data_IF_440950657276
#
_entry.id   IF_440950657276
#
_cell.length_a   1.000
_cell.length_b   1.000
_cell.length_c   1.000
_cell.angle_alpha   90.00
_cell.angle_beta   90.00
_cell.angle_gamma   90.00
#
_symmetry.space_group_name_H-M   'P 1'
#
loop_
_entity.id
_entity.type
_entity.pdbx_description
1 polymer ?
#
# COMPACT_ATOMS: atom_id res chain seq x y z
N UNK A 1 -0.86 -3.13 0.68
CA UNK A 1 0.81 -2.41 0.49
C UNK A 1 0.89 -2.06 -1.00
N UNK A 2 0.28 -1.88 -1.62
CA UNK A 2 0.51 -1.09 -3.31
C UNK A 2 -0.03 0.04 -3.18
N UNK A 3 -1.30 -0.08 -2.55
CA UNK A 3 -1.95 1.42 -2.09
C UNK A 3 -1.26 2.24 -0.92
N UNK A 4 -0.20 1.48 -0.17
CA UNK A 4 0.97 2.43 0.90
C UNK A 4 2.40 2.77 -0.31
N UNK A 5 2.26 1.95 -1.13
CA UNK A 5 3.58 2.41 -2.17
C UNK A 5 3.08 3.28 -2.90
N UNK A 6 2.00 2.97 -3.83
CA UNK A 6 1.70 4.00 -4.46
C UNK A 6 1.08 5.79 -3.71
N UNK A 7 0.93 5.54 -1.84
CA UNK A 7 0.27 6.93 -1.54
C UNK A 7 2.32 7.53 -1.20
N UNK A 8 3.19 6.55 -1.07
CA UNK A 8 4.38 7.06 -0.97
C UNK A 8 4.92 7.92 -2.28
N UNK A 9 4.50 7.24 -3.30
CA UNK A 9 5.06 7.77 -4.39
C UNK A 9 4.19 9.15 -4.79
N UNK A 10 3.02 8.95 -4.56
CA UNK A 10 2.03 10.32 -4.33
C UNK A 10 2.45 11.16 -3.49
N UNK A 11 2.79 10.79 -2.08
CA UNK A 11 3.33 11.90 -0.92
C UNK A 11 4.95 12.28 -1.44
N UNK A 12 5.72 11.37 -2.60
CA UNK A 12 7.21 12.27 -2.90
C UNK A 12 6.59 12.98 -3.86
N UNK A 13 5.47 13.00 -4.80
CA UNK A 13 5.24 13.62 -6.04
C UNK A 13 4.63 14.95 -5.07
N UNK A 14 3.83 14.94 -4.20
CA UNK A 14 3.35 15.94 -3.76
C UNK A 14 4.33 17.13 -3.07
N UNK A 15 5.39 16.47 -2.45
CA UNK A 15 7.11 17.20 -2.13
C UNK A 15 7.62 17.19 -3.00
N UNK A 16 7.78 17.29 -4.08
CA UNK A 16 8.35 17.72 -4.83
C UNK A 16 7.77 18.57 -5.95
N UNK A 17 6.56 18.76 -5.97
CA UNK A 17 5.80 20.17 -6.90
C UNK A 17 5.88 21.15 -5.33
N UNK A 18 5.81 20.86 -4.36
CA UNK A 18 5.78 21.95 -3.07
C UNK A 18 7.62 22.70 -3.04
N UNK A 19 8.28 21.74 -3.61
CA UNK A 19 10.09 22.42 -3.48
C UNK A 19 10.06 22.92 -5.08
N UNK A 20 9.40 22.92 -6.19
CA UNK A 20 9.47 23.43 -7.48
C UNK A 20 8.99 24.71 -7.07
N UNK A 21 7.54 24.83 -6.21
CA UNK A 21 6.86 25.96 -6.32
C UNK A 21 8.11 26.83 -5.46
N UNK A 22 8.65 26.65 -4.14
CA UNK A 22 8.73 27.41 -3.55
C UNK A 22 10.62 27.78 -4.01
N UNK A 23 11.17 26.87 -4.84
CA UNK A 23 12.39 27.89 -5.61
C UNK A 23 11.63 28.46 -7.30
N UNK A 24 10.85 28.55 -7.29
CA UNK A 24 9.97 29.04 -8.50
C UNK A 24 9.55 30.63 -7.92
N UNK A 25 9.36 30.48 -6.69
CA UNK A 25 8.59 32.15 -6.29
C UNK A 25 9.52 32.90 -5.12
N UNK A 26 10.30 32.13 -4.43
CA UNK A 26 11.06 32.35 -3.70
C UNK A 26 12.52 32.13 -3.53
N UNK A 27 13.11 31.56 -4.65
CA UNK A 27 14.29 31.42 -5.38
C UNK A 27 15.44 30.66 -4.46
N UNK A 28 14.58 30.08 -3.34
CA UNK A 28 15.24 29.12 -2.34
C UNK A 28 15.08 27.66 -2.74
N UNK A 29 15.47 26.73 -1.65
CA UNK A 29 16.09 25.44 -2.10
C UNK A 29 16.59 24.56 -2.87
N UNK A 30 16.47 23.17 -2.93
CA UNK A 30 17.02 22.43 -4.00
C UNK A 30 17.51 22.58 -5.33
N UNK A 31 18.13 22.50 -6.05
CA UNK A 31 18.73 22.68 -7.62
C UNK A 31 17.66 21.99 -8.29
N UNK A 32 16.75 22.82 -9.85
CA UNK A 32 15.48 22.10 -10.69
C UNK A 32 16.41 20.39 -10.78
N UNK A 33 17.31 19.99 -10.84
CA UNK A 33 18.13 18.69 -11.27
C UNK A 33 17.50 18.11 -10.14
N UNK A 34 17.92 18.32 -8.65
CA UNK A 34 17.22 17.68 -7.71
C UNK A 34 16.19 17.15 -7.16
N UNK A 35 15.07 18.54 -7.96
CA UNK A 35 13.79 18.26 -7.54
C UNK A 35 13.24 17.40 -8.88
N UNK A 36 13.76 17.45 -9.94
CA UNK A 36 13.24 16.41 -10.91
C UNK A 36 13.84 14.97 -10.73
N UNK A 37 14.72 14.91 -10.24
CA UNK A 37 14.84 13.38 -9.91
C UNK A 37 14.16 13.00 -8.76
N UNK A 38 13.80 13.86 -7.95
CA UNK A 38 13.01 13.55 -6.77
C UNK A 38 11.24 12.79 -7.42
N UNK A 39 11.00 14.01 -7.77
CA UNK A 39 9.89 13.84 -8.99
C UNK A 39 9.85 12.18 -10.13
N UNK A 40 11.01 12.41 -10.45
CA UNK A 40 10.97 10.98 -11.06
C UNK A 40 11.19 9.95 -10.10
N UNK A 41 11.65 9.96 -9.10
CA UNK A 41 11.67 8.44 -8.04
C UNK A 41 10.05 8.44 -7.57
N UNK A 42 9.97 9.33 -7.57
CA UNK A 42 8.54 9.13 -6.91
C UNK A 42 6.89 9.12 -8.02
N UNK A 43 7.46 8.99 -9.07
CA UNK A 43 6.54 8.91 -10.26
C UNK A 43 6.78 7.06 -10.51
N UNK A 44 7.67 6.29 -10.15
CA UNK A 44 7.88 5.83 -10.71
C UNK A 44 7.63 5.07 -9.32
N UNK A 45 7.46 4.94 -8.07
CA UNK A 45 7.12 4.78 -6.85
C UNK A 45 5.68 4.85 -6.98
N UNK A 46 5.07 5.65 -7.57
CA UNK A 46 3.39 5.89 -7.67
C UNK A 46 3.02 4.78 -8.73
N UNK A 47 3.98 4.52 -9.64
CA UNK A 47 2.99 3.48 -10.79
C UNK A 47 4.14 1.88 -10.26
N UNK A 48 4.79 1.84 -9.28
CA UNK A 48 4.77 0.51 -8.89
C UNK A 48 3.72 0.33 -8.12
N UNK A 49 3.69 1.04 -7.17
CA UNK A 49 1.88 1.41 -6.40
C UNK A 49 0.98 0.74 -7.28
N UNK A 50 0.43 1.33 -8.24
CA UNK A 50 -0.55 1.19 -8.94
C UNK A 50 -0.38 -0.44 -9.62
N UNK A 51 0.46 -0.73 -10.01
CA UNK A 51 0.68 -2.25 -10.41
C UNK A 51 0.46 -3.12 -9.78
N UNK A 52 0.79 -2.69 -7.93
CA UNK A 52 0.75 -3.81 -6.74
C UNK A 52 -0.83 -3.69 -6.05
N UNK A 53 -1.14 -2.64 -6.49
CA UNK A 53 -2.48 -2.83 -5.64
C UNK A 53 -3.66 -3.98 -6.49
N UNK A 54 -4.85 -4.31 -5.26
CA UNK A 54 -5.77 -5.32 -6.14
C UNK A 54 -6.20 -4.21 -6.88
N UNK A 55 -6.52 -4.77 -8.26
CA UNK A 55 -7.71 -4.25 -8.75
C UNK A 55 -8.90 -4.09 -8.12
N UNK A 56 -9.02 -3.24 -8.24
CA UNK A 56 -10.95 -3.16 -7.62
C UNK A 56 -11.57 -4.52 -8.08
N UNK A 57 -12.60 -4.91 -6.86
CA UNK A 57 -13.31 -6.35 -7.53
C UNK A 57 -13.69 -6.40 -8.36
N UNK A 58 -13.74 -7.15 -9.61
CA UNK A 58 -14.08 -7.58 -10.41
C UNK A 58 -15.13 -6.91 -10.91
N UNK A 59 -16.42 -7.23 -10.12
CA UNK A 59 -18.03 -6.48 -10.01
C UNK A 59 -17.79 -5.37 -10.78
N UNK A 60 -17.35 -4.32 -10.51
CA UNK A 60 -17.50 -2.87 -10.99
C UNK A 60 -16.77 -2.98 -12.36
N UNK A 61 -15.88 -3.37 -12.97
CA UNK A 61 -14.83 -3.54 -14.04
C UNK A 61 -15.53 -4.80 -14.85
N UNK A 62 -16.50 -6.00 -14.39
CA UNK A 62 -17.44 -6.79 -14.82
C UNK A 62 -19.20 -6.09 -15.51
N UNK A 63 -19.38 -5.52 -14.05
CA UNK A 63 -20.34 -4.36 -15.15
C UNK A 63 -20.29 -3.38 -16.26
N UNK A 64 -19.29 -2.62 -15.98
CA UNK A 64 -18.67 -1.94 -17.67
C UNK A 64 -18.28 -3.01 -18.43
N UNK A 65 -17.87 -4.08 -18.43
CA UNK A 65 -17.52 -5.19 -19.06
C UNK A 65 -19.09 -6.06 -19.67
N UNK A 66 -19.33 -5.86 -19.27
CA UNK A 66 -21.13 -6.54 -19.16
C UNK A 66 -21.86 -5.62 -20.23
N UNK A 67 -21.61 -4.20 -19.59
CA UNK A 67 -22.19 -2.82 -20.78
C UNK A 67 -21.85 -2.88 -22.21
N UNK A 68 -20.62 -3.44 -22.38
CA UNK A 68 -19.68 -3.20 -23.25
C UNK A 68 -20.15 -4.71 -24.19
N UNK A 69 -20.16 -5.62 -23.53
CA UNK A 69 -20.08 -7.20 -24.74
C UNK A 69 -21.73 -7.57 -24.43
N UNK A 70 -22.72 -6.82 -23.76
CA UNK A 70 -23.95 -7.06 -24.18
C UNK A 70 -24.32 -6.12 -25.55
N UNK A 71 -23.44 -5.75 -25.90
CA UNK A 71 -23.88 -5.04 -26.88
C UNK A 71 -22.75 -5.13 -28.51
N UNK A 72 -21.81 -6.24 -28.16
CA UNK A 72 -21.64 -7.14 -29.07
C UNK A 72 -21.87 -8.48 -29.44
N UNK A 73 -22.87 -9.01 -28.32
CA UNK A 73 -23.29 -10.31 -28.42
C UNK A 73 -24.58 -10.39 -29.80
N UNK A 74 -25.12 -9.08 -29.58
CA UNK A 74 -26.35 -8.91 -30.66
C UNK A 74 -25.64 -8.79 -32.13
N UNK A 75 -24.55 -9.30 -32.18
CA UNK A 75 -23.74 -9.68 -33.66
C UNK A 75 -23.68 -10.27 -33.93
N UNK A 76 -23.69 -12.11 -33.22
CA UNK A 76 -22.61 -13.15 -33.79
C UNK A 76 -23.53 -14.39 -32.51
N UNK A 77 -24.63 -15.08 -33.28
CA UNK A 77 -24.75 -16.83 -32.38
C UNK A 77 -25.59 -17.56 -33.46
N UNK A 78 -24.39 -18.42 -34.18
CA UNK A 78 -25.19 -19.66 -34.08
C UNK A 78 -24.64 -20.58 -33.23
N UNK A 79 -25.41 -21.54 -32.50
CA UNK A 79 -24.88 -22.24 -31.47
C UNK A 79 -24.77 -23.54 -31.81
N UNK A 80 -23.17 -23.44 -31.35
CA UNK A 80 -22.61 -25.30 -31.21
C UNK A 80 -23.22 -25.52 -30.13
N UNK A 81 -23.99 -26.65 -29.49
CA UNK A 81 -23.94 -27.44 -28.45
C UNK A 81 -22.91 -28.32 -27.71
N UNK A 82 -22.63 -28.02 -26.69
CA UNK A 82 -21.77 -29.35 -25.83
C UNK A 82 -22.74 -29.57 -24.46
N UNK A 83 -22.57 -30.60 -24.32
CA UNK A 83 -22.73 -31.66 -23.44
C UNK A 83 -22.16 -31.67 -21.84
N UNK A 84 -22.81 -31.45 -20.55
CA UNK A 84 -22.34 -31.28 -19.74
C UNK A 84 -21.93 -32.70 -19.11
N UNK A 85 -20.50 -32.81 -18.85
CA UNK A 85 -19.70 -33.79 -17.78
C UNK A 85 -19.62 -33.43 -16.53
N UNK A 86 -19.58 -34.07 -15.38
CA UNK A 86 -19.93 -33.82 -14.26
C UNK A 86 -18.17 -33.29 -13.97
N UNK A 87 -18.00 -32.14 -14.09
CA UNK A 87 -16.62 -31.48 -13.53
C UNK A 87 -16.50 -32.00 -12.67
N UNK A 88 -15.25 -32.50 -11.29
CA UNK A 88 -15.00 -32.88 -10.27
C UNK A 88 -14.49 -30.87 -10.32
N UNK A 89 -14.99 -29.99 -9.01
CA UNK A 89 -14.89 -28.81 -9.02
C UNK A 89 -13.44 -29.17 -7.51
N UNK A 90 -12.68 -28.42 -7.99
CA UNK A 90 -11.81 -28.24 -6.79
C UNK A 90 -11.94 -26.80 -6.11
N UNK A 91 -12.25 -26.48 -5.16
CA UNK A 91 -12.08 -25.09 -4.40
C UNK A 91 -10.69 -25.66 -3.18
N UNK A 92 -9.80 -24.78 -3.58
CA UNK A 92 -8.83 -24.75 -2.80
C UNK A 92 -9.28 -23.51 -1.44
N UNK A 93 -8.74 -24.15 -0.69
CA UNK A 93 -8.55 -23.33 1.31
C UNK A 93 -7.21 -23.19 1.31
N UNK A 94 -7.04 -21.73 2.19
CA UNK A 94 -5.89 -21.87 2.69
C UNK A 94 -5.45 -19.96 3.41
N UNK A 95 -4.60 -20.31 4.33
CA UNK A 95 -3.77 -19.64 5.17
C UNK A 95 -2.09 -19.57 5.10
N UNK A 96 -1.44 -18.23 4.85
CA UNK A 96 -0.17 -18.08 4.88
C UNK A 96 -0.53 -17.20 6.72
N UNK A 97 0.20 -18.24 7.44
CA UNK A 97 1.45 -17.26 8.65
C UNK A 97 3.01 -16.91 8.79
N UNK A 98 2.86 -15.97 8.70
CA UNK A 98 4.04 -15.38 9.34
C UNK A 98 4.65 -15.15 10.88
N UNK A 99 5.46 -15.58 11.33
CA UNK A 99 6.23 -15.45 12.74
C UNK A 99 7.67 -15.10 12.57
N UNK A 100 8.73 -14.72 13.50
CA UNK A 100 9.72 -13.67 13.57
C UNK A 100 10.35 -14.45 14.71
N UNK A 101 11.36 -15.60 14.77
CA UNK A 101 11.91 -15.78 15.69
C UNK A 101 13.65 -15.97 15.72
N UNK A 102 14.39 -15.98 16.10
CA UNK A 102 15.52 -15.44 16.32
C UNK A 102 16.16 -15.43 15.21
N UNK A 103 15.83 -14.23 14.36
CA UNK A 103 15.73 -13.52 13.29
C UNK A 103 15.35 -14.07 12.02
N UNK A 104 15.19 -15.43 12.23
CA UNK A 104 14.40 -15.77 10.90
C UNK A 104 12.77 -15.44 10.93
N UNK A 105 12.25 -15.69 9.83
CA UNK A 105 10.63 -15.75 9.63
C UNK A 105 10.41 -17.13 9.32
N UNK A 106 9.73 -17.51 9.85
CA UNK A 106 9.14 -18.73 9.31
C UNK A 106 7.38 -18.70 9.01
N UNK A 107 7.49 -19.32 8.17
CA UNK A 107 5.80 -19.37 7.16
C UNK A 107 5.29 -20.52 7.40
N UNK A 108 4.24 -20.74 7.76
CA UNK A 108 3.57 -21.63 7.81
C UNK A 108 2.20 -21.53 6.93
N UNK A 109 2.21 -22.04 5.97
CA UNK A 109 0.98 -22.63 5.11
C UNK A 109 0.13 -23.61 5.35
N UNK A 110 -1.25 -23.47 5.99
CA UNK A 110 -2.23 -24.75 5.99
C UNK A 110 -3.61 -24.35 5.19
N UNK A 111 -3.65 -25.67 4.40
CA UNK A 111 -4.67 -25.63 3.37
C UNK A 111 -5.34 -26.94 3.17
N UNK A 112 -6.32 -27.28 2.12
CA UNK A 112 -6.74 -28.15 1.67
C UNK A 112 -6.10 -29.27 0.52
N UNK A 113 -4.87 -27.91 -0.11
CA UNK A 113 -4.35 -28.71 -1.41
C UNK A 113 -3.45 -30.01 -0.68
N UNK A 114 -4.06 -30.82 -2.11
CA UNK A 114 -3.58 -32.12 -1.90
C UNK A 114 -2.26 -32.51 -1.65
N UNK A 115 -1.40 -33.42 -1.10
CA UNK A 115 -0.34 -33.86 -0.55
C UNK A 115 0.58 -33.56 -1.82
N UNK A 116 1.73 -32.79 -1.64
CA UNK A 116 2.90 -33.20 -2.63
C UNK A 116 2.93 -31.44 -3.74
N UNK A 117 1.54 -30.54 -3.66
CA UNK A 117 1.54 -29.26 -3.61
C UNK A 117 2.06 -28.28 -3.28
N UNK A 118 3.12 -27.59 -4.17
CA UNK A 118 4.64 -26.96 -3.94
C UNK A 118 3.77 -25.44 -4.45
N UNK A 119 3.67 -24.66 -3.23
CA UNK A 119 3.27 -23.02 -3.26
C UNK A 119 5.37 -22.21 -3.42
N UNK A 120 5.12 -21.52 -4.00
CA UNK A 120 6.21 -20.85 -4.28
C UNK A 120 5.85 -19.23 -2.77
N UNK A 121 6.89 -19.26 -2.11
CA UNK A 121 6.65 -18.32 -1.24
C UNK A 121 7.09 -17.08 -1.36
N UNK A 122 7.11 -16.07 -1.18
CA UNK A 122 8.20 -14.72 -1.45
C UNK A 122 7.51 -13.95 0.29
N UNK A 123 8.74 -13.73 0.74
CA UNK A 123 8.58 -12.93 1.91
C UNK A 123 9.35 -11.24 1.38
N UNK A 124 8.86 -10.46 1.81
CA UNK A 124 9.33 -8.78 1.51
C UNK A 124 8.72 -7.65 2.37
N UNK A 125 10.45 -6.92 2.04
CA UNK A 125 10.27 -5.66 3.15
C UNK A 125 9.10 -4.47 2.56
N UNK A 126 9.29 -3.58 3.14
CA UNK A 126 8.80 -1.93 2.80
C UNK A 126 9.35 -1.38 1.06
N UNK A 127 11.03 -1.80 1.00
CA UNK A 127 11.71 -1.43 0.34
C UNK A 127 11.66 -2.30 -0.98
N UNK A 128 10.50 -2.99 -1.21
CA UNK A 128 10.79 -4.40 -2.19
C UNK A 128 11.82 -4.96 -1.92
N UNK A 129 13.00 -5.65 -1.43
CA UNK A 129 13.52 -6.66 -0.93
C UNK A 129 12.82 -7.69 -0.83
N UNK A 130 13.41 -9.31 -1.44
CA UNK A 130 12.39 -9.75 -0.79
C UNK A 130 13.20 -11.32 -0.66
N UNK A 131 13.00 -12.10 -0.24
CA UNK A 131 13.58 -13.83 0.07
C UNK A 131 12.15 -14.77 -0.20
N UNK A 132 12.38 -15.33 -1.42
CA UNK A 132 11.67 -16.52 -1.69
C UNK A 132 12.08 -18.12 -1.67
N UNK A 133 11.20 -18.59 -1.63
CA UNK A 133 11.55 -20.31 -1.56
C UNK A 133 9.76 -21.09 -1.74
N UNK A 134 10.08 -22.06 -2.05
CA UNK A 134 8.94 -23.25 -2.59
C UNK A 134 8.80 -23.76 -0.91
N UNK A 135 6.98 -24.16 -0.55
CA UNK A 135 6.74 -24.70 0.76
C UNK A 135 6.21 -25.93 -0.35
N UNK A 136 6.26 -27.39 0.36
CA UNK A 136 5.89 -28.67 -0.46
C UNK A 136 4.23 -28.73 1.26
N UNK A 137 3.21 -28.75 1.01
CA UNK A 137 1.78 -29.50 1.70
C UNK A 137 2.62 -30.75 1.62
N UNK A 138 2.21 -30.99 2.84
CA UNK A 138 2.40 -32.69 3.72
C UNK A 138 0.92 -32.44 4.78
N UNK A 139 0.06 -33.48 4.73
CA UNK A 139 -1.10 -33.68 6.26
C UNK A 139 -1.76 -32.39 5.54
N UNK A 140 -1.96 -31.50 4.77
CA UNK A 140 -2.39 -29.79 4.52
C UNK A 140 -1.80 -28.91 5.49
N UNK A 141 -0.16 -28.90 5.38
CA UNK A 141 0.61 -28.57 6.01
C UNK A 141 1.90 -28.21 5.59
N UNK A 142 2.24 -26.69 5.01
CA UNK A 142 3.96 -27.05 4.99
C UNK A 142 4.76 -25.76 5.99
N UNK A 143 5.76 -25.70 5.99
CA UNK A 143 6.69 -24.67 7.17
C UNK A 143 8.00 -24.38 6.58
N UNK A 144 8.44 -23.64 6.34
CA UNK A 144 9.51 -23.21 5.91
C UNK A 144 9.97 -21.64 6.54
N UNK A 145 11.52 -22.09 7.24
CA UNK A 145 12.15 -20.77 7.72
C UNK A 145 12.84 -20.45 6.69
N UNK A 146 13.20 -18.72 6.94
CA UNK A 146 13.62 -17.91 5.49
C UNK A 146 14.41 -17.42 6.50
N UNK A 147 15.85 -16.73 5.75
CA UNK A 147 16.96 -15.67 6.45
C UNK A 147 16.50 -14.85 6.03
N UNK A 148 16.47 -13.60 7.31
CA UNK A 148 15.90 -12.37 7.19
C UNK A 148 17.51 -11.65 6.97
N UNK A 149 17.29 -10.99 5.77
CA UNK A 149 18.73 -10.18 5.42
C UNK A 149 19.37 -9.20 6.36
N UNK A 150 19.99 -8.65 6.70
CA UNK A 150 20.60 -8.14 8.02
C UNK A 150 20.13 -6.38 7.65
N UNK A 151 20.13 -6.51 6.28
CA UNK A 151 19.60 -5.19 5.66
C UNK A 151 18.26 -4.61 5.70
N UNK A 152 17.61 -5.69 6.15
CA UNK A 152 16.36 -5.18 6.40
C UNK A 152 15.78 -4.47 7.64
N UNK A 153 15.26 -3.19 7.20
CA UNK A 153 15.12 -2.45 8.30
C UNK A 153 13.33 -2.79 9.30
N UNK A 154 13.98 -2.37 10.47
CA UNK A 154 11.94 -2.40 11.33
C UNK A 154 11.33 -1.58 10.55
N UNK A 155 10.00 -2.43 10.53
CA UNK A 155 8.82 -1.71 9.48
C UNK A 155 7.94 -3.17 9.21
N UNK A 156 6.93 -3.39 8.57
CA UNK A 156 6.06 -4.26 8.15
C UNK A 156 6.81 -5.02 6.69
N UNK A 157 6.46 -5.70 7.31
CA UNK A 157 6.75 -7.37 6.04
C UNK A 157 5.96 -8.04 5.56
N UNK A 158 5.49 -8.53 4.45
CA UNK A 158 4.10 -8.94 3.99
C UNK A 158 4.87 -10.52 3.17
N UNK A 159 3.85 -11.25 3.39
CA UNK A 159 3.80 -12.46 2.68
C UNK A 159 3.22 -13.13 1.39
N UNK A 160 3.25 -13.72 0.95
CA UNK A 160 2.20 -14.21 -0.33
C UNK A 160 2.85 -15.79 -0.65
N UNK A 161 1.89 -16.53 -0.91
CA UNK A 161 1.93 -18.05 -1.43
C UNK A 161 0.93 -18.25 -2.46
N UNK A 162 1.66 -18.76 -3.49
CA UNK A 162 1.81 -19.08 -4.67
C UNK A 162 1.67 -20.70 -5.21
N UNK A 163 0.53 -21.09 -5.35
CA UNK A 163 0.53 -22.50 -6.40
C UNK A 163 0.74 -22.41 -7.50
N UNK A 164 1.68 -22.50 -8.28
CA UNK A 164 1.71 -22.15 -9.85
C UNK A 164 1.65 -23.74 -10.80
N UNK A 165 0.78 -23.28 -11.86
CA UNK A 165 1.17 -24.33 -12.52
C UNK A 165 1.69 -24.01 -13.62
N UNK A 166 2.03 -22.81 -14.51
CA UNK A 166 2.89 -22.15 -15.18
C UNK A 166 4.22 -21.76 -14.94
N UNK A 167 4.79 -22.62 -14.42
CA UNK A 167 6.35 -22.28 -13.85
C UNK A 167 7.06 -23.37 -14.33
N UNK A 168 7.73 -23.30 -15.04
CA UNK A 168 8.74 -24.76 -16.01
C UNK A 168 9.98 -25.12 -14.99
N UNK A 169 10.24 -24.12 -14.85
CA UNK A 169 11.81 -24.23 -13.46
C UNK A 169 11.47 -24.74 -12.14
N UNK A 170 10.20 -25.02 -11.31
CA UNK A 170 9.57 -25.61 -10.91
C UNK A 170 7.89 -25.92 -10.73
N UNK A 171 8.04 -27.00 -11.86
CA UNK A 171 6.51 -27.55 -11.85
C UNK A 171 5.87 -27.91 -10.94
N UNK A 172 4.62 -28.23 -10.66
CA UNK A 172 3.78 -29.34 -9.53
C UNK A 172 4.00 -30.68 -10.50
N UNK A 173 4.12 -31.75 -9.20
CA UNK A 173 4.56 -33.27 -9.56
C UNK A 173 3.01 -33.29 -9.89
N UNK A 174 3.77 -34.83 -10.74
CA UNK A 174 2.25 -34.91 -11.65
C UNK A 174 1.49 -35.88 -11.24
N UNK A 175 1.42 -35.90 -9.65
CA UNK A 175 0.10 -36.36 -8.44
C UNK A 175 -0.61 -35.49 -8.61
N UNK A 176 -0.08 -33.93 -8.32
CA UNK A 176 -0.63 -32.92 -8.16
C UNK A 176 -1.57 -32.18 -9.85
N UNK A 177 -1.06 -32.65 -10.95
CA UNK A 177 -1.20 -32.03 -11.97
C UNK A 177 -2.75 -32.98 -12.99
N UNK A 178 -2.39 -34.28 -12.37
CA UNK A 178 -3.60 -35.50 -12.18
C UNK A 178 -4.73 -34.77 -11.29
N UNK A 179 -4.64 -34.27 -10.19
CA UNK A 179 -5.67 -34.43 -9.54
C UNK A 179 -6.31 -32.68 -10.07
N UNK A 180 -5.44 -31.74 -10.64
CA UNK A 180 -5.78 -30.42 -11.13
C UNK A 180 -6.23 -29.93 -12.41
N UNK A 181 -5.93 -30.64 -13.37
CA UNK A 181 -5.31 -30.71 -14.38
C UNK A 181 -3.70 -30.49 -14.66
N UNK A 182 -3.58 -30.35 -16.08
CA UNK A 182 -2.24 -29.87 -16.19
C UNK A 182 -1.49 -28.17 -16.28
N UNK A 183 -2.65 -27.50 -16.34
CA UNK A 183 -2.47 -25.94 -16.02
C UNK A 183 -3.17 -25.72 -14.34
N UNK A 184 -3.79 -26.67 -14.20
CA UNK A 184 -4.80 -26.19 -13.22
C UNK A 184 -6.47 -26.18 -13.18
N UNK A 185 -6.81 -26.83 -14.90
CA UNK A 185 -8.08 -26.11 -15.16
C UNK A 185 -9.10 -26.65 -14.47
N UNK A 186 -8.67 -27.58 -13.51
CA UNK A 186 -10.35 -28.12 -12.44
C UNK A 186 -10.09 -27.14 -11.25
N UNK A 187 -9.50 -26.47 -10.78
CA UNK A 187 -9.24 -25.53 -9.97
C UNK A 187 -10.33 -24.38 -9.75
N UNK A 188 -10.85 -24.00 -9.00
CA UNK A 188 -12.70 -23.25 -8.82
C UNK A 188 -12.39 -22.27 -6.91
N UNK A 189 -12.97 -21.29 -7.49
CA UNK A 189 -13.43 -20.68 -5.92
C UNK A 189 -12.33 -19.43 -5.86
N UNK A 190 -12.58 -18.74 -4.18
CA UNK A 190 -12.12 -17.19 -4.66
C UNK A 190 -10.15 -17.16 -4.73
N UNK A 191 -9.37 -17.90 -4.24
CA UNK A 191 -8.01 -18.10 -4.50
C UNK A 191 -7.58 -18.77 -5.97
N UNK A 192 -8.43 -19.51 -6.85
CA UNK A 192 -8.41 -19.14 -8.29
C UNK A 192 -7.96 -18.17 -9.31
N UNK A 193 -6.74 -18.03 -9.95
CA UNK A 193 -6.47 -17.00 -10.70
C UNK A 193 -6.01 -17.34 -11.62
N UNK A 194 -6.79 -16.57 -12.86
CA UNK A 194 -5.93 -17.08 -14.81
C UNK A 194 -4.58 -17.00 -14.43
N UNK A 195 -4.30 -17.97 -15.02
CA UNK A 195 -3.03 -18.13 -15.58
C UNK A 195 -2.47 -17.85 -17.15
N UNK A 196 -1.19 -17.80 -17.77
CA UNK A 196 -1.01 -17.49 -18.86
C UNK A 196 -1.20 -18.78 -20.11
N UNK A 197 -1.34 -20.24 -19.45
CA UNK A 197 -1.39 -20.75 -20.10
C UNK A 197 -3.13 -21.64 -20.24
N UNK A 198 -3.92 -21.06 -20.02
CA UNK A 198 -5.41 -21.73 -20.45
C UNK A 198 -6.25 -22.63 -18.83
N UNK A 199 -4.85 -21.66 -17.92
CA UNK A 199 -5.53 -22.56 -16.22
C UNK A 199 -6.11 -21.55 -15.47
N UNK A 200 -5.62 -22.44 -14.10
CA UNK A 200 -5.73 -21.01 -12.82
C UNK A 200 -4.39 -21.63 -12.35
N UNK A 201 -3.57 -20.44 -11.33
CA UNK A 201 -2.84 -20.73 -10.42
C UNK A 201 -4.02 -20.72 -8.70
N UNK A 202 -3.14 -21.28 -7.64
CA UNK A 202 -3.93 -20.27 -6.32
C UNK A 202 -3.34 -19.20 -5.57
N UNK A 203 -3.37 -18.34 -5.96
CA UNK A 203 -3.40 -17.33 -4.98
C UNK A 203 -3.80 -17.33 -3.02
N UNK A 204 -2.67 -17.17 -2.04
CA UNK A 204 -3.35 -16.75 -0.49
C UNK A 204 -3.65 -15.43 -0.45
N UNK A 205 -4.56 -15.24 0.44
CA UNK A 205 -4.33 -13.91 0.84
C UNK A 205 -2.92 -13.50 1.20
N UNK A 206 -2.54 -12.64 1.05
CA UNK A 206 -1.45 -11.53 1.13
C UNK A 206 -1.36 -11.21 2.82
N UNK A 207 -0.38 -11.16 3.81
CA UNK A 207 -0.27 -11.33 4.96
C UNK A 207 0.58 -10.00 4.90
N UNK A 208 0.28 -9.31 6.02
CA UNK A 208 1.67 -7.87 7.22
C UNK A 208 1.23 -8.46 7.58
N UNK A 209 2.71 -8.39 8.60
CA UNK A 209 3.23 -8.36 9.97
C UNK A 209 4.57 -7.80 10.04
N UNK A 210 4.15 -7.39 11.23
CA UNK A 210 5.25 -6.20 11.74
C UNK A 210 6.75 -7.25 12.29
N UNK A 211 7.50 -6.74 12.16
CA UNK A 211 9.45 -6.85 12.20
C UNK A 211 10.05 -6.27 12.46
N UNK A 212 11.15 -6.60 13.48
CA UNK A 212 10.96 -7.95 14.50
C UNK A 212 9.84 -8.67 14.98
N UNK A 213 9.20 -7.14 15.70
CA UNK A 213 7.66 -7.53 16.70
C UNK A 213 6.81 -5.95 16.71
N UNK A 214 5.80 -6.03 16.59
CA UNK A 214 4.69 -5.13 16.93
C UNK A 214 5.54 -3.98 17.82
N UNK A 215 6.02 -3.82 19.36
CA UNK A 215 6.57 -2.88 20.17
C UNK A 215 7.33 -2.24 19.08
N UNK A 216 8.65 -3.06 18.67
CA UNK A 216 9.64 -2.42 17.92
C UNK A 216 9.49 -1.70 16.56
N UNK A 217 8.61 -2.00 16.08
CA UNK A 217 7.98 -1.57 14.98
C UNK A 217 7.22 -0.17 15.44
N UNK A 218 6.27 -0.03 16.34
CA UNK A 218 5.46 1.14 17.12
C UNK A 218 6.39 1.69 17.34
N UNK A 219 7.79 1.55 18.06
CA UNK A 219 8.82 2.36 18.60
C UNK A 219 9.39 3.53 17.38
N UNK A 220 9.31 2.35 16.10
CA UNK A 220 10.23 3.06 14.80
C UNK A 220 9.48 4.05 14.42
N UNK A 221 8.08 3.78 14.16
CA UNK A 221 7.09 4.51 13.59
C UNK A 221 7.20 6.08 14.35
N UNK A 222 6.87 5.96 15.76
CA UNK A 222 7.06 6.93 16.47
C UNK A 222 8.06 7.97 16.48
N UNK A 223 9.30 7.59 16.37
CA UNK A 223 10.54 7.92 16.11
C UNK A 223 10.80 8.98 14.17
N UNK A 224 10.15 7.60 13.34
CA UNK A 224 10.00 8.33 12.12
C UNK A 224 8.77 9.93 12.18
N UNK A 225 7.86 9.23 12.84
CA UNK A 225 6.68 10.46 12.74
C UNK A 225 7.16 12.05 13.72
N UNK A 226 7.86 11.90 14.51
CA UNK A 226 8.75 13.31 15.40
C UNK A 226 9.90 13.80 14.30
N UNK A 227 10.59 12.91 13.47
CA UNK A 227 11.34 13.08 12.30
C UNK A 227 11.09 13.64 11.50
N UNK A 228 9.32 13.67 11.02
CA UNK A 228 9.06 13.84 9.65
C UNK A 228 8.11 15.53 10.26
N UNK A 229 7.10 15.61 11.60
CA UNK A 229 7.15 16.85 11.77
C UNK A 229 8.02 17.88 12.09
N UNK A 230 8.86 17.45 12.96
CA UNK A 230 10.63 17.93 13.08
C UNK A 230 11.29 18.65 11.24
N UNK A 231 10.92 17.75 10.41
CA UNK A 231 11.79 18.39 9.39
C UNK A 231 10.48 19.12 8.54
N UNK A 232 9.40 19.01 8.86
CA UNK A 232 8.47 20.13 8.25
C UNK A 232 8.44 21.52 8.89
N UNK A 233 8.83 21.51 10.13
CA UNK A 233 8.72 22.88 11.22
C UNK A 233 10.18 23.30 10.49
N UNK A 234 11.01 22.61 10.67
CA UNK A 234 12.84 23.22 10.03
C UNK A 234 12.38 23.62 8.36
N UNK A 235 12.09 23.05 7.58
CA UNK A 235 12.25 23.36 6.13
C UNK A 235 10.86 24.38 5.78
N UNK A 236 10.02 24.57 6.48
CA UNK A 236 9.22 26.21 6.58
C UNK A 236 10.38 27.18 6.53
N UNK A 237 11.34 27.05 7.27
CA UNK A 237 12.44 28.45 7.72
C UNK A 237 11.34 29.08 8.53
N UNK A 238 10.91 29.02 9.41
CA UNK A 238 10.15 29.83 10.26
C UNK A 238 8.78 30.15 10.45
N UNK A 239 8.32 29.86 9.28
CA UNK A 239 7.03 30.09 8.81
C UNK A 239 6.00 28.93 9.98
N UNK A 240 6.49 28.35 10.35
CA UNK A 240 5.97 26.77 10.87
C UNK A 240 6.22 26.61 12.41
N UNK A 241 6.24 27.44 13.24
CA UNK A 241 6.99 27.46 14.89
C UNK A 241 6.48 26.07 15.60
N UNK A 242 5.29 25.32 15.16
CA UNK A 242 5.07 24.44 16.05
C UNK A 242 3.96 23.55 15.32
N UNK A 243 3.69 22.20 15.55
CA UNK A 243 2.64 21.13 15.17
C UNK A 243 2.28 20.63 16.47
N UNK A 244 1.44 20.55 16.98
CA UNK A 244 0.69 19.72 18.37
C UNK A 244 -0.49 18.90 17.89
N UNK A 245 -1.14 18.26 18.68
CA UNK A 245 -2.35 17.98 19.05
C UNK A 245 -3.19 19.19 19.17
N UNK A 246 -4.27 19.23 18.52
CA UNK A 246 -5.23 20.53 18.57
C UNK A 246 -5.59 20.78 20.51
N UNK A 247 -6.05 19.06 21.13
CA UNK A 247 -6.15 19.03 22.48
C UNK A 247 -5.22 18.54 23.39
N UNK A 248 -5.38 18.90 24.88
CA UNK A 248 -4.26 18.21 25.55
C UNK A 248 -4.33 16.75 25.80
N UNK A 249 -5.38 16.43 25.11
CA UNK A 249 -5.43 14.27 25.39
C UNK A 249 -4.48 13.97 24.55
N UNK A 250 -3.71 14.29 23.96
CA UNK A 250 -2.73 13.82 22.71
C UNK A 250 -3.00 13.35 21.26
N UNK A 251 -4.34 13.70 20.93
CA UNK A 251 -5.14 13.21 20.36
C UNK A 251 -4.60 13.49 18.66
N UNK A 252 -3.85 13.24 18.32
CA UNK A 252 -3.76 13.62 16.56
C UNK A 252 -4.65 13.62 15.72
N UNK A 253 -5.88 12.44 15.92
CA UNK A 253 -7.22 13.45 14.92
C UNK A 253 -7.09 14.79 14.90
N UNK A 254 -7.24 15.70 15.32
CA UNK A 254 -7.18 17.08 15.32
C UNK A 254 -6.01 17.78 15.98
N UNK A 255 -5.15 17.93 14.56
CA UNK A 255 -4.04 18.71 14.68
C UNK A 255 -4.13 20.79 14.37
N UNK A 256 -3.08 21.49 15.43
CA UNK A 256 -2.60 22.41 15.62
C UNK A 256 -1.48 23.11 15.36
N UNK A 257 -1.34 23.55 14.12
CA UNK A 257 -0.13 24.02 13.19
C UNK A 257 0.20 25.72 14.30
N UNK A 258 0.77 25.69 14.97
CA UNK A 258 1.04 27.47 15.03
C UNK A 258 2.15 28.32 13.98
N UNK A 259 1.65 29.29 13.26
CA UNK A 259 2.58 30.37 12.61
C UNK A 259 2.88 31.25 13.14
N UNK A 260 4.05 32.01 12.36
CA UNK A 260 4.81 33.05 12.56
C UNK A 260 3.83 34.15 12.03
N UNK A 261 3.88 35.59 12.66
CA UNK A 261 3.79 36.78 11.77
C UNK A 261 3.99 37.02 10.52
N UNK A 262 4.99 35.95 10.01
CA UNK A 262 5.31 35.66 8.45
C UNK A 262 3.65 35.54 7.68
N UNK A 263 2.61 34.92 8.59
CA UNK A 263 1.22 34.58 7.59
C UNK A 263 0.24 36.03 7.37
N UNK A 264 0.70 37.17 8.31
CA UNK A 264 -0.33 38.03 7.84
C UNK A 264 0.16 39.11 7.03
N UNK A 265 1.63 38.57 6.47
CA UNK A 265 2.21 39.43 5.02
C UNK A 265 2.14 38.77 3.52
N UNK A 266 1.24 37.48 3.70
CA UNK A 266 0.95 36.66 2.77
C UNK A 266 -0.47 36.80 2.30
N UNK A 267 -0.85 36.97 0.81
CA UNK A 267 -1.99 37.30 0.04
C UNK A 267 -2.70 36.14 0.54
N UNK A 268 -4.28 36.22 0.15
CA UNK A 268 -5.10 35.50 1.02
C UNK A 268 -5.16 33.62 0.53
N UNK A 269 -4.91 33.88 -1.21
CA UNK A 269 -4.67 32.82 -1.75
C UNK A 269 -3.41 32.01 -1.50
N UNK A 270 -2.00 32.55 -1.33
CA UNK A 270 -0.95 32.01 -0.54
C UNK A 270 -1.25 31.01 0.58
N UNK A 271 -2.11 31.93 1.91
CA UNK A 271 -2.43 31.07 2.84
C UNK A 271 -3.62 29.74 2.63
N UNK A 272 -4.31 30.00 1.58
CA UNK A 272 -4.88 28.97 1.33
C UNK A 272 -4.43 27.68 1.14
N UNK A 273 -3.44 27.65 -0.13
CA UNK A 273 -2.28 27.32 -0.67
C UNK A 273 -1.55 26.73 -0.01
N UNK A 274 -1.27 27.48 1.23
CA UNK A 274 0.22 27.01 2.29
C UNK A 274 -0.62 25.82 3.11
N UNK A 275 -1.96 26.26 3.45
CA UNK A 275 -2.73 25.34 4.77
C UNK A 275 -3.09 24.04 3.75
N UNK A 276 -3.64 24.13 2.54
CA UNK A 276 -3.84 22.66 2.39
C UNK A 276 -2.65 22.11 1.99
N UNK A 277 -1.65 22.64 1.53
CA UNK A 277 -0.45 21.55 1.52
C UNK A 277 0.44 21.31 2.41
N UNK A 278 0.39 22.26 3.87
CA UNK A 278 0.76 21.62 4.86
C UNK A 278 0.07 20.69 5.92
N UNK A 279 -1.43 21.02 5.47
CA UNK A 279 -2.16 20.56 6.27
C UNK A 279 -2.88 18.57 5.77
N UNK A 280 -2.76 18.68 4.19
CA UNK A 280 -2.54 17.78 3.97
C UNK A 280 -1.16 16.57 4.30
N UNK A 281 0.14 16.98 3.93
CA UNK A 281 1.36 16.64 4.87
C UNK A 281 1.17 16.32 6.32
N UNK A 282 0.52 16.83 6.99
CA UNK A 282 0.30 16.67 8.20
C UNK A 282 -0.35 15.28 8.23
N UNK A 283 -1.73 15.67 7.70
CA UNK A 283 -2.50 14.40 7.78
C UNK A 283 -1.67 12.88 7.07
N UNK A 284 -1.36 13.08 6.26
CA UNK A 284 -0.05 12.22 5.54
C UNK A 284 0.64 11.51 6.82
N UNK A 285 1.61 12.33 7.59
CA UNK A 285 2.22 12.09 8.24
C UNK A 285 1.83 11.02 9.40
N UNK A 286 0.36 12.02 9.82
CA UNK A 286 -0.44 11.29 11.21
C UNK A 286 -1.22 9.80 11.14
N UNK A 287 -1.55 9.79 9.95
CA UNK A 287 -2.24 8.46 9.52
C UNK A 287 -0.66 7.28 8.98
N UNK A 288 -0.25 7.93 8.26
CA UNK A 288 1.39 6.52 8.04
C UNK A 288 2.02 6.50 9.26
N UNK A 289 1.96 7.09 10.07
CA UNK A 289 2.65 6.84 11.12
C UNK A 289 1.53 5.83 12.31
N UNK A 290 0.42 4.97 11.94
CA UNK A 290 -0.37 4.89 12.82
C UNK A 290 -1.04 5.37 13.47
N UNK A 291 -0.61 6.65 13.95
CA UNK A 291 -1.54 7.52 15.28
C UNK A 291 -2.81 7.71 15.29
N UNK A 292 -3.82 7.88 13.67
CA UNK A 292 -4.74 7.57 13.63
C UNK A 292 -5.09 6.18 12.96
N UNK A 293 -6.34 6.17 12.77
CA UNK A 293 -6.78 4.70 11.28
C UNK A 293 -7.02 5.18 10.42
N UNK A 294 -6.29 4.88 9.51
CA UNK A 294 -6.40 4.80 7.91
C UNK A 294 -7.47 5.21 7.17
N UNK A 295 -8.84 5.28 7.61
CA UNK A 295 -10.11 6.00 7.61
C UNK A 295 -10.37 6.90 8.51
N UNK A 296 -9.75 7.06 9.40
CA UNK A 296 -10.61 8.03 10.19
C UNK A 296 -9.84 9.67 9.39
N UNK A 297 -10.45 10.94 9.81
CA UNK A 297 -10.39 12.14 9.51
C UNK A 297 -8.84 12.91 10.19
N UNK A 298 -8.32 12.76 9.72
CA UNK A 298 -7.28 14.05 10.32
C UNK A 298 -7.79 15.53 9.91
N UNK A 299 -8.14 16.20 11.18
CA UNK A 299 -8.31 18.06 10.83
C UNK A 299 -7.26 18.41 11.21
N UNK A 300 -7.08 19.58 10.30
CA UNK A 300 -5.54 20.27 10.67
C UNK A 300 -5.67 22.18 10.43
N UNK A 301 -5.49 22.38 11.89
CA UNK A 301 -5.98 23.80 11.56
C UNK A 301 -4.67 24.79 12.19
N UNK A 302 -5.07 25.99 11.83
CA UNK A 302 -3.85 26.87 11.64
C UNK A 302 -3.64 27.99 12.92
N UNK A 303 -3.30 28.05 13.60
CA UNK A 303 -3.08 29.49 14.55
C UNK A 303 -1.83 30.49 14.84
N UNK A 304 -2.15 31.69 14.99
CA UNK A 304 -0.50 32.30 15.53
C UNK A 304 0.03 32.67 16.98
N UNK A 305 0.98 32.93 16.73
CA UNK A 305 1.82 32.71 18.15
C UNK A 305 0.99 33.19 20.11
N UNK A 306 -0.33 34.02 19.47
CA UNK A 306 -0.97 34.08 20.35
C UNK A 306 -2.52 33.03 20.72
N UNK A 307 -2.71 32.30 19.59
CA UNK A 307 -3.94 31.43 19.76
C UNK A 307 -4.88 31.94 18.77
N UNK A 308 -4.51 33.10 18.07
CA UNK A 308 -5.68 33.65 17.56
C UNK A 308 -6.23 33.06 16.06
N UNK A 309 -7.00 31.70 15.98
CA UNK A 309 -7.29 30.65 14.46
C UNK A 309 -6.94 31.61 13.08
N UNK A 310 -6.06 31.14 12.27
CA UNK A 310 -6.29 31.72 11.10
C UNK A 310 -6.69 30.89 10.05
N UNK A 311 -6.92 29.75 10.07
CA UNK A 311 -7.73 28.67 9.25
C UNK A 311 -7.78 27.73 9.72
N UNK A 312 -9.25 27.60 8.70
CA UNK A 312 -9.60 25.76 9.54
C UNK A 312 -10.63 25.25 7.66
N UNK A 313 -10.16 23.97 7.92
CA UNK A 313 -10.56 23.29 7.15
C UNK A 313 -12.43 23.05 6.26
N UNK A 314 -12.54 23.34 5.18
CA UNK A 314 -13.87 23.55 4.82
C UNK A 314 -14.48 21.83 4.45
N UNK A 315 -16.08 21.89 4.56
CA UNK A 315 -16.28 20.42 4.68
C UNK A 315 -16.40 19.50 3.69
N UNK A 316 -16.27 20.62 2.54
CA UNK A 316 -16.19 20.41 0.95
C UNK A 316 -14.47 20.15 0.43
N UNK A 317 -13.64 20.02 1.59
CA UNK A 317 -12.52 20.53 1.06
C UNK A 317 -11.78 21.77 0.99
N UNK A 318 -10.44 22.16 0.98
CA UNK A 318 -9.71 23.34 0.99
C UNK A 318 -9.84 24.07 2.74
N UNK A 319 -9.25 25.02 2.47
CA UNK A 319 -8.94 26.38 4.10
C UNK A 319 -9.74 27.36 3.90
N UNK A 320 -10.36 27.83 5.01
CA UNK A 320 -11.21 29.02 4.95
C UNK A 320 -10.01 29.69 6.17
N UNK A 321 -9.54 30.89 5.45
CA UNK A 321 -8.76 31.60 5.86
C UNK A 321 -9.89 32.79 6.55
N UNK A 322 -9.01 33.16 7.84
CA UNK A 322 -9.72 33.99 9.00
C UNK A 322 -8.74 35.08 9.24
N UNK A 323 -9.50 36.24 8.95
CA UNK A 323 -9.20 37.33 9.50
C UNK A 323 -8.94 37.61 10.75
#
# INVERSE_FOLDING_TARGET
MGALIGFLGLAGLVVAVVLLVVRVFFKKGLGYKNIGVLAGVALSLFIIGLVITPTPSTKESFEAGLEAGQQAVQQTQEPKKNEATDEVIYEVTGELEIKFKDGKAIATITTNAIDGSVFETVIMDGNLNMVSDFITIQNGVGVKEFDIPKEWEVGYISGLAMMRFNLDEHPQPDKVKKAYGENGEKLRGKFAVENNVNGYNINLEIVTVPYPDEETVKAKLDELFVAAMNELINTSNGVIVNIQPHFKDGDWSSVAVIVSDAWYYSQDYEKERFAENVGGAIQTIVTSAGKVGSDDLVTVYFYDTYGKELASPKLLGGYKIKR
#
